data_IF_937067394630
#
_entry.id   IF_937067394630
#
_cell.length_a   1.000
_cell.length_b   1.000
_cell.length_c   1.000
_cell.angle_alpha   90.00
_cell.angle_beta   90.00
_cell.angle_gamma   90.00
#
_symmetry.space_group_name_H-M   'P 1'
#
loop_
_entity.id
_entity.type
_entity.pdbx_description
1 polymer ?
#
# COMPACT_ATOMS: atom_id res chain seq x y z
N UNK A 1 -10.01 -0.30 -9.04
CA UNK A 1 -9.47 0.65 -7.84
C UNK A 1 -8.05 0.25 -8.17
N UNK A 2 -6.94 1.53 -7.45
CA UNK A 2 -5.42 1.45 -7.50
C UNK A 2 -4.62 -0.11 -7.52
N UNK A 3 -5.81 -0.23 -5.96
CA UNK A 3 -5.44 -1.49 -5.23
C UNK A 3 -5.32 -2.77 -5.81
N UNK A 4 -6.41 -2.77 -6.60
CA UNK A 4 -6.60 -3.98 -7.89
C UNK A 4 -5.76 -4.26 -8.74
N UNK A 5 -5.54 -3.25 -9.14
CA UNK A 5 -4.63 -3.46 -10.40
C UNK A 5 -3.26 -3.61 -9.88
N UNK A 6 -2.67 -2.94 -8.75
CA UNK A 6 -1.35 -3.65 -8.01
C UNK A 6 -1.42 -5.02 -7.54
N UNK A 7 -2.67 -5.89 -7.69
CA UNK A 7 -2.65 -7.29 -7.15
C UNK A 7 -2.87 -7.49 -5.63
N UNK A 8 -3.52 -6.42 -5.28
CA UNK A 8 -4.68 -6.91 -4.02
C UNK A 8 -5.67 -7.50 -4.07
N UNK A 9 -5.72 -8.80 -3.46
CA UNK A 9 -7.14 -9.31 -3.48
C UNK A 9 -7.85 -8.73 -2.49
N UNK A 10 -9.51 -8.57 -3.00
CA UNK A 10 -10.35 -7.80 -1.92
C UNK A 10 -9.79 -6.95 -1.19
N UNK A 11 -9.24 -5.78 -2.04
CA UNK A 11 -9.72 -4.10 -0.90
C UNK A 11 -10.23 -3.71 0.24
N UNK A 12 -10.32 -3.87 1.34
CA UNK A 12 -11.45 -3.43 2.15
C UNK A 12 -11.17 -1.90 2.28
N UNK A 13 -12.19 -1.16 3.05
CA UNK A 13 -11.93 0.19 3.95
C UNK A 13 -10.99 0.49 4.44
N UNK A 14 -10.39 -0.64 5.21
CA UNK A 14 -9.20 -0.68 6.21
C UNK A 14 -7.98 -0.77 5.15
N UNK A 15 -7.79 -1.50 4.63
CA UNK A 15 -6.77 -1.60 3.39
C UNK A 15 -6.58 0.19 2.89
N UNK A 16 -7.82 0.53 2.45
CA UNK A 16 -7.70 1.76 1.58
C UNK A 16 -6.97 2.81 2.77
N UNK A 17 -7.57 2.95 3.86
CA UNK A 17 -7.54 3.65 4.81
C UNK A 17 -5.78 3.89 5.45
N UNK A 18 -4.85 2.10 5.00
CA UNK A 18 -3.48 2.12 5.30
C UNK A 18 -3.14 2.60 4.48
N UNK A 19 -3.36 2.55 3.05
CA UNK A 19 -2.54 3.16 2.13
C UNK A 19 -2.56 4.81 2.20
N UNK A 20 -4.01 5.05 2.44
CA UNK A 20 -4.13 6.79 2.79
C UNK A 20 -3.51 7.20 3.83
N UNK A 21 -3.01 6.53 5.01
CA UNK A 21 -2.26 6.92 6.00
C UNK A 21 -0.68 7.33 5.70
N UNK A 22 0.05 6.11 4.71
CA UNK A 22 1.19 6.78 3.83
C UNK A 22 1.16 8.08 2.93
N UNK A 23 0.24 8.20 2.79
CA UNK A 23 -0.39 10.03 2.10
C UNK A 23 -0.23 10.70 3.24
N UNK A 24 -0.87 10.96 4.49
CA UNK A 24 -1.72 11.83 5.27
C UNK A 24 -0.59 11.71 6.48
N UNK A 25 -0.12 11.14 6.75
CA UNK A 25 0.37 10.57 8.20
C UNK A 25 2.03 9.94 7.92
N UNK A 26 2.84 10.30 6.49
CA UNK A 26 3.69 9.87 5.81
C UNK A 26 5.52 9.44 7.21
N UNK A 27 5.13 10.56 7.89
CA UNK A 27 6.04 10.51 9.00
C UNK A 27 6.62 8.96 9.61
N UNK A 28 7.75 8.18 9.26
CA UNK A 28 8.53 7.29 9.76
C UNK A 28 7.81 5.79 9.70
N UNK A 29 6.87 5.99 8.81
CA UNK A 29 6.34 4.79 8.24
C UNK A 29 7.03 4.13 7.13
N UNK A 30 6.84 2.84 7.44
CA UNK A 30 7.77 1.48 6.42
C UNK A 30 7.36 1.24 5.65
N UNK A 31 5.76 1.33 5.33
CA UNK A 31 4.66 0.48 3.90
C UNK A 31 3.95 -0.34 5.12
N UNK A 32 2.58 -0.39 3.87
CA UNK A 32 1.65 -1.19 4.63
C UNK A 32 1.64 -2.52 3.48
N UNK A 33 1.83 -4.29 4.75
CA UNK A 33 1.40 -5.35 3.71
C UNK A 33 -0.52 -5.34 3.16
N UNK A 34 -0.43 -5.58 2.17
CA UNK A 34 -1.63 -6.13 1.92
C UNK A 34 -2.27 -7.50 1.57
N UNK A 35 -3.79 -7.83 1.42
CA UNK A 35 -3.49 -9.09 0.75
C UNK A 35 -3.26 -9.44 -0.57
N UNK A 36 -2.86 -10.67 -1.18
CA UNK A 36 -2.31 -11.06 -2.15
C UNK A 36 -0.71 -10.65 -2.29
N UNK A 37 -0.11 -10.62 -1.23
CA UNK A 37 1.91 -10.25 -0.95
C UNK A 37 1.99 -9.11 -1.39
N UNK A 38 0.75 -8.04 -1.45
CA UNK A 38 1.54 -6.85 -2.09
C UNK A 38 2.35 -5.95 -0.90
N UNK A 39 2.87 -5.09 -0.58
CA UNK A 39 3.44 -3.93 -0.28
C UNK A 39 3.51 -2.54 -0.84
N UNK A 40 3.02 -1.60 -0.25
CA UNK A 40 2.56 -0.23 -0.59
C UNK A 40 3.38 0.13 0.60
N UNK A 41 4.39 1.38 -0.44
CA UNK A 41 5.21 2.17 0.28
C UNK A 41 5.01 3.81 -0.16
N UNK A 42 5.39 4.10 0.41
CA UNK A 42 5.51 6.17 -0.40
C UNK A 42 7.13 6.35 -0.46
N UNK A 43 7.48 6.65 -1.57
CA UNK A 43 8.69 6.95 -1.83
C UNK A 43 8.69 8.12 -2.93
N UNK A 44 9.73 8.85 -2.54
CA UNK A 44 9.76 10.13 -3.30
C UNK A 44 8.72 11.22 -4.02
N UNK A 45 7.53 11.09 -2.88
CA UNK A 45 6.24 11.70 -3.04
C UNK A 45 5.25 11.02 -3.39
N UNK A 46 5.61 9.43 -4.13
CA UNK A 46 4.74 8.73 -4.62
C UNK A 46 4.47 7.36 -4.08
N UNK A 47 3.03 6.88 -4.27
CA UNK A 47 2.92 5.28 -3.77
C UNK A 47 3.57 4.42 -4.85
N UNK A 48 4.34 3.54 -4.20
CA UNK A 48 4.88 2.33 -4.96
C UNK A 48 4.26 0.92 -4.27
N UNK A 49 3.56 0.56 -5.56
CA UNK A 49 3.24 -1.24 -4.85
C UNK A 49 4.37 -2.25 -5.32
N UNK A 50 4.74 -3.34 -4.72
CA UNK A 50 5.25 -4.52 -5.34
C UNK A 50 4.90 -5.37 -4.17
N UNK A 51 5.40 -6.56 -5.00
CA UNK A 51 5.07 -8.43 -4.13
C UNK A 51 6.78 -8.56 -3.91
N UNK A 52 6.85 -8.21 -2.35
CA UNK A 52 8.48 -8.16 -1.55
C UNK A 52 9.11 -9.51 -2.07
N UNK A 53 10.27 -9.53 -2.83
CA UNK A 53 11.02 -11.02 -2.98
C UNK A 53 11.25 -11.41 -1.84
N UNK A 54 10.97 -12.65 -1.75
CA UNK A 54 11.85 -13.50 -0.73
C UNK A 54 12.99 -13.35 -0.47
#
# INVERSE_FOLDING_TARGET
>A
SWLVGAGVVEPSAAHTGAVLALVEDWHGQRGVDLPGGVRVVRAGGTLRAARPRH
#
